data_IF_306584090010
#
_entry.id   IF_306584090010
#
_cell.length_a   1.000
_cell.length_b   1.000
_cell.length_c   1.000
_cell.angle_alpha   90.00
_cell.angle_beta   90.00
_cell.angle_gamma   90.00
#
_symmetry.space_group_name_H-M   'P 1'
#
loop_
_entity.id
_entity.type
_entity.pdbx_description
1 polymer ?
#
# COMPACT_ATOMS: atom_id res chain seq x y z
N UNK A 1 12.39 -29.75 -85.84
CA UNK A 1 12.10 -30.02 -84.67
C UNK A 1 13.16 -29.53 -83.94
N UNK A 2 13.05 -28.42 -83.02
CA UNK A 2 13.78 -27.56 -81.92
C UNK A 2 12.99 -27.50 -80.74
N UNK A 3 12.51 -27.99 -79.75
CA UNK A 3 11.46 -27.61 -78.52
C UNK A 3 12.05 -26.63 -77.74
N UNK A 4 12.07 -25.41 -77.69
CA UNK A 4 12.37 -24.82 -76.51
C UNK A 4 11.35 -24.57 -75.69
N UNK A 5 12.36 -25.11 -74.24
CA UNK A 5 11.80 -25.19 -73.53
C UNK A 5 11.64 -23.89 -72.16
N UNK A 6 10.64 -23.07 -71.85
CA UNK A 6 10.27 -21.94 -71.39
C UNK A 6 10.23 -22.37 -70.17
N UNK A 7 11.52 -21.66 -69.73
CA UNK A 7 11.46 -22.02 -68.06
C UNK A 7 10.91 -20.80 -67.49
N UNK A 8 9.61 -21.21 -66.43
CA UNK A 8 9.36 -20.02 -65.90
C UNK A 8 9.59 -20.05 -64.05
N UNK A 9 10.51 -19.17 -63.89
CA UNK A 9 10.94 -18.53 -62.42
C UNK A 9 9.65 -18.23 -61.97
N UNK A 10 9.65 -19.55 -60.52
CA UNK A 10 8.74 -18.63 -59.64
C UNK A 10 9.23 -17.74 -58.60
N UNK A 11 9.17 -16.55 -58.52
CA UNK A 11 9.51 -15.75 -57.73
C UNK A 11 8.88 -16.01 -56.24
N UNK A 12 9.28 -16.34 -55.46
CA UNK A 12 8.64 -16.43 -54.47
C UNK A 12 8.91 -14.90 -53.65
N UNK A 13 8.56 -14.00 -53.39
CA UNK A 13 7.97 -13.44 -52.80
C UNK A 13 7.96 -13.54 -51.28
N UNK A 14 9.40 -13.57 -50.44
CA UNK A 14 9.20 -13.88 -48.87
C UNK A 14 8.40 -12.73 -48.52
N UNK A 15 7.54 -12.83 -47.94
CA UNK A 15 7.25 -12.00 -46.93
C UNK A 15 7.16 -12.07 -45.53
N UNK A 16 8.81 -11.52 -45.41
CA UNK A 16 9.33 -11.48 -43.87
C UNK A 16 8.44 -10.60 -42.95
N UNK A 17 7.15 -11.92 -42.37
CA UNK A 17 7.01 -11.17 -41.20
C UNK A 17 7.84 -10.47 -40.09
N UNK A 18 8.28 -9.21 -40.05
CA UNK A 18 9.50 -8.57 -39.31
C UNK A 18 8.27 -8.57 -37.54
N UNK A 19 9.13 -9.54 -36.86
CA UNK A 19 8.45 -8.95 -35.28
C UNK A 19 8.53 -7.50 -35.54
N UNK A 20 7.47 -7.01 -34.61
CA UNK A 20 7.32 -5.67 -34.36
C UNK A 20 7.23 -6.04 -32.88
N UNK A 21 8.12 -5.49 -32.44
CA UNK A 21 8.51 -5.49 -30.90
C UNK A 21 7.68 -4.47 -30.63
N UNK A 22 6.04 -4.47 -29.70
CA UNK A 22 5.45 -3.31 -29.42
C UNK A 22 6.35 -3.10 -27.94
N UNK A 23 7.12 -2.50 -27.83
CA UNK A 23 7.19 -1.97 -26.27
C UNK A 23 5.93 -1.31 -25.41
N UNK A 24 5.17 -2.42 -24.83
CA UNK A 24 4.29 -1.98 -23.75
C UNK A 24 3.17 -3.22 -23.66
N UNK A 25 3.97 -4.02 -23.14
CA UNK A 25 3.30 -5.48 -22.81
C UNK A 25 2.76 -5.17 -21.14
N UNK A 26 1.47 -5.78 -20.59
CA UNK A 26 1.63 -5.53 -19.27
C UNK A 26 2.02 -6.60 -18.14
N UNK A 27 2.87 -5.87 -17.64
CA UNK A 27 3.80 -6.18 -16.63
C UNK A 27 5.44 -5.61 -16.07
N UNK A 28 5.38 -4.47 -16.60
CA UNK A 28 6.74 -3.80 -16.23
C UNK A 28 6.33 -3.30 -15.14
N UNK A 29 6.96 -4.12 -14.16
CA UNK A 29 7.21 -3.82 -12.56
C UNK A 29 8.00 -2.39 -12.58
N UNK A 30 7.56 -0.95 -11.98
CA UNK A 30 8.43 0.32 -11.83
C UNK A 30 9.55 0.08 -11.04
N UNK A 31 11.11 0.30 -11.98
CA UNK A 31 11.82 -0.09 -11.13
C UNK A 31 12.30 0.32 -9.60
N UNK A 32 12.34 0.14 -8.73
CA UNK A 32 12.25 0.90 -7.04
C UNK A 32 12.51 1.88 -7.21
N UNK A 33 13.74 2.74 -7.88
CA UNK A 33 14.07 3.88 -7.90
C UNK A 33 13.41 5.12 -8.41
N UNK A 34 11.99 4.47 -8.88
CA UNK A 34 10.92 5.54 -9.42
C UNK A 34 9.86 5.54 -8.42
N UNK A 35 9.86 4.39 -7.15
CA UNK A 35 8.76 5.18 -6.32
C UNK A 35 9.62 5.37 -5.28
N UNK A 36 8.30 6.73 -4.63
CA UNK A 36 9.10 7.46 -3.71
C UNK A 36 8.17 7.22 -2.19
N UNK A 37 7.29 6.17 -2.16
CA UNK A 37 6.69 6.29 -1.08
C UNK A 37 5.55 7.42 -0.61
N UNK A 38 4.29 6.81 0.71
CA UNK A 38 3.48 7.60 0.73
C UNK A 38 3.30 8.77 1.39
N UNK A 39 4.68 8.85 2.44
CA UNK A 39 4.90 10.16 3.06
C UNK A 39 5.19 11.43 1.98
N UNK A 40 5.89 10.81 0.82
CA UNK A 40 6.22 11.69 -0.51
C UNK A 40 5.05 12.63 -0.86
N UNK A 41 4.09 12.10 -0.80
CA UNK A 41 3.02 12.42 -1.27
C UNK A 41 2.38 13.33 -0.45
N UNK A 42 2.24 12.44 0.57
CA UNK A 42 1.63 13.43 1.67
C UNK A 42 2.24 14.61 2.13
N UNK A 43 3.23 15.22 1.91
CA UNK A 43 3.72 16.38 2.25
C UNK A 43 2.78 17.50 1.36
N UNK A 44 2.44 17.34 0.45
CA UNK A 44 1.33 17.95 -0.43
C UNK A 44 -0.10 17.93 -0.63
N UNK A 45 -0.17 16.17 -0.08
CA UNK A 45 -1.29 16.10 -0.36
C UNK A 45 -1.95 15.09 1.23
N UNK A 46 -1.66 16.46 2.24
CA UNK A 46 -2.05 15.52 3.45
C UNK A 46 -3.15 15.08 4.16
N UNK A 47 -4.41 15.45 3.24
CA UNK A 47 -5.92 14.74 3.44
C UNK A 47 -5.92 13.72 2.68
N UNK A 48 -5.22 13.56 1.86
CA UNK A 48 -5.40 12.10 0.91
C UNK A 48 -4.66 11.17 1.82
N UNK A 49 -3.44 11.50 2.32
CA UNK A 49 -2.61 10.52 3.31
C UNK A 49 -3.06 10.10 4.46
N UNK A 50 -3.80 11.25 5.26
CA UNK A 50 -4.70 10.86 6.65
C UNK A 50 -5.74 9.82 6.08
N UNK A 51 -6.46 10.51 4.77
CA UNK A 51 -7.29 9.22 4.42
C UNK A 51 -6.92 7.41 4.19
N UNK A 52 -5.84 7.67 3.49
CA UNK A 52 -4.92 6.44 3.32
C UNK A 52 -4.52 5.84 4.27
N UNK A 53 -4.05 6.37 5.45
CA UNK A 53 -3.48 5.69 6.68
C UNK A 53 -4.77 5.12 7.17
N UNK A 54 -5.58 5.31 7.09
CA UNK A 54 -6.97 4.60 7.76
C UNK A 54 -7.50 3.60 7.13
N UNK A 55 -7.04 2.76 5.86
CA UNK A 55 -6.87 1.70 4.97
C UNK A 55 -6.48 0.81 5.73
N UNK A 56 -6.72 -0.56 4.77
CA UNK A 56 -6.29 -1.80 4.93
C UNK A 56 -5.04 -1.74 4.25
N UNK A 57 -4.92 -0.76 3.33
CA UNK A 57 -3.58 -0.39 2.24
C UNK A 57 -2.17 -0.18 2.70
N UNK A 58 -2.58 0.77 3.70
CA UNK A 58 -1.33 1.37 4.53
C UNK A 58 -0.79 0.16 5.58
N UNK A 59 -1.63 -0.73 5.88
CA UNK A 59 -1.57 -2.05 7.16
C UNK A 59 -0.80 -3.22 6.46
N UNK A 60 -1.26 -3.19 4.84
CA UNK A 60 -1.49 -4.48 4.17
C UNK A 60 -0.26 -5.92 4.49
N UNK A 61 1.29 -5.47 4.78
CA UNK A 61 2.32 -6.01 5.09
C UNK A 61 1.79 -6.33 6.48
N UNK A 62 1.92 -5.51 7.61
CA UNK A 62 1.54 -5.91 8.76
C UNK A 62 0.76 -6.80 9.25
N UNK A 63 -0.60 -7.19 8.45
CA UNK A 63 -1.35 -8.15 8.25
C UNK A 63 -1.06 -9.69 7.90
N UNK A 64 -0.19 -9.50 7.69
CA UNK A 64 0.33 -10.76 7.45
C UNK A 64 1.48 -11.30 8.00
N UNK A 65 1.71 -12.89 8.68
CA UNK A 65 2.63 -13.61 9.58
C UNK A 65 3.89 -13.27 8.77
N UNK A 66 4.81 -13.41 9.69
CA UNK A 66 6.68 -13.52 9.53
C UNK A 66 7.18 -14.05 8.23
N UNK A 67 6.18 -15.27 8.34
CA UNK A 67 6.96 -15.88 7.13
C UNK A 67 5.88 -15.34 5.94
N UNK A 68 5.03 -15.57 5.71
CA UNK A 68 4.18 -14.96 4.76
C UNK A 68 4.53 -13.47 4.02
N UNK A 69 4.98 -12.40 5.27
CA UNK A 69 5.89 -11.00 4.91
C UNK A 69 6.97 -11.35 4.04
N UNK A 70 7.43 -12.28 3.85
CA UNK A 70 8.64 -12.72 3.36
C UNK A 70 8.76 -13.41 2.17
N UNK A 71 7.57 -13.96 1.65
CA UNK A 71 6.76 -15.16 0.42
C UNK A 71 6.66 -13.77 -0.82
N UNK A 72 7.31 -13.86 -1.72
CA UNK A 72 7.29 -12.84 -2.94
C UNK A 72 5.65 -13.36 -3.67
N UNK A 73 4.87 -13.94 -3.24
CA UNK A 73 3.56 -14.00 -3.85
C UNK A 73 2.98 -13.08 -2.73
N UNK A 74 3.17 -13.07 -2.20
CA UNK A 74 2.34 -12.28 -0.66
C UNK A 74 2.83 -10.81 -1.01
N UNK A 75 3.76 -10.48 -0.90
CA UNK A 75 4.46 -9.09 -0.78
C UNK A 75 3.56 -8.36 -2.62
N UNK A 76 3.45 -9.39 -3.37
CA UNK A 76 2.81 -9.13 -4.82
C UNK A 76 1.32 -7.98 -4.60
N UNK A 77 0.87 -8.10 -3.62
CA UNK A 77 -0.52 -7.62 -2.92
C UNK A 77 -0.16 -6.98 -1.77
N UNK A 78 0.67 -7.04 -1.05
CA UNK A 78 0.72 -6.54 0.32
C UNK A 78 1.93 -5.37 0.51
N UNK A 79 2.71 -4.91 -0.54
CA UNK A 79 4.04 -4.39 -0.61
C UNK A 79 3.82 -3.55 -2.11
N UNK A 80 4.07 -2.08 -2.05
CA UNK A 80 4.36 -1.43 -3.19
C UNK A 80 5.13 -2.00 -4.34
N UNK A 81 6.84 -2.33 -3.58
CA UNK A 81 7.48 -3.36 -4.13
C UNK A 81 7.92 -4.66 -3.43
N UNK A 82 7.78 -5.83 -4.39
CA UNK A 82 7.45 -6.91 -3.82
C UNK A 82 9.03 -7.34 -3.51
N UNK A 83 10.05 -6.80 -4.38
CA UNK A 83 11.34 -6.95 -4.29
C UNK A 83 12.23 -6.10 -3.06
N UNK A 84 11.92 -5.18 -2.64
CA UNK A 84 12.34 -4.49 -1.55
C UNK A 84 12.08 -4.98 -0.32
N UNK A 85 12.66 -4.91 0.73
CA UNK A 85 12.25 -4.89 2.35
C UNK A 85 12.36 -3.91 3.00
N UNK A 86 12.33 -2.83 2.61
CA UNK A 86 12.53 -1.42 2.79
C UNK A 86 11.07 -0.80 3.61
N UNK A 87 11.47 -0.58 4.98
CA UNK A 87 9.81 -0.48 5.62
C UNK A 87 9.51 0.68 5.04
N UNK A 88 10.18 1.81 4.36
CA UNK A 88 9.16 3.03 3.76
C UNK A 88 8.28 2.85 2.59
N UNK A 89 8.71 1.36 2.06
CA UNK A 89 7.44 0.55 1.20
C UNK A 89 7.01 -0.33 1.16
N UNK A 90 6.92 -0.17 2.09
CA UNK A 90 5.79 -1.27 2.72
C UNK A 90 4.17 -1.02 3.00
N UNK A 91 3.35 -2.07 2.48
CA UNK A 91 1.76 -2.21 2.52
C UNK A 91 1.74 -1.43 1.02
N UNK A 92 0.43 -1.17 0.71
CA UNK A 92 0.27 -0.92 -0.05
C UNK A 92 -0.24 0.93 -0.44
N UNK A 93 0.83 1.22 -1.31
CA UNK A 93 1.18 2.86 -1.15
C UNK A 93 0.22 3.79 -2.30
N UNK A 94 0.45 4.80 -2.19
CA UNK A 94 -0.42 5.55 -3.51
C UNK A 94 0.21 5.34 -4.63
N UNK A 95 1.25 4.99 -5.01
CA UNK A 95 2.04 4.47 -6.20
C UNK A 95 1.45 3.53 -6.59
N UNK A 96 0.81 2.41 -6.01
CA UNK A 96 -0.24 1.40 -6.11
C UNK A 96 -1.05 0.99 -7.19
N UNK A 97 -1.60 2.40 -6.72
CA UNK A 97 -2.78 2.78 -7.69
C UNK A 97 -2.69 3.81 -8.87
N UNK A 98 -1.91 4.83 -8.59
CA UNK A 98 -1.40 5.83 -9.24
C UNK A 98 -0.32 5.53 -10.10
N UNK A 99 0.25 5.09 -10.38
CA UNK A 99 1.65 4.53 -10.96
C UNK A 99 2.93 5.30 -10.09
N UNK A 100 4.29 5.13 -11.10
CA UNK A 100 5.18 5.41 -10.25
C UNK A 100 5.21 7.09 -9.85
N UNK A 101 5.48 7.37 -9.12
CA UNK A 101 5.80 9.13 -8.60
C UNK A 101 6.74 9.89 -8.75
N UNK A 102 7.92 9.25 -9.31
CA UNK A 102 9.00 10.32 -9.19
C UNK A 102 9.13 11.12 -10.58
N UNK A 103 8.27 10.73 -11.93
CA UNK A 103 8.15 12.10 -12.54
C UNK A 103 7.32 12.91 -12.37
N UNK A 104 6.27 12.60 -11.88
CA UNK A 104 4.87 13.29 -11.69
C UNK A 104 4.65 13.94 -10.64
N UNK A 105 5.83 13.84 -8.85
CA UNK A 105 5.41 14.22 -7.70
C UNK A 105 6.07 15.90 -8.06
N UNK A 106 6.95 16.61 -8.92
CA UNK A 106 7.58 17.41 -9.09
C UNK A 106 6.42 18.43 -8.58
N UNK A 107 6.46 19.67 -8.19
CA UNK A 107 5.20 20.32 -7.88
C UNK A 107 4.83 21.09 -9.37
N UNK A 108 6.11 21.38 -10.06
CA UNK A 108 5.69 22.18 -11.52
C UNK A 108 4.74 21.28 -12.81
N UNK A 109 5.12 20.12 -12.46
CA UNK A 109 4.31 19.19 -12.67
C UNK A 109 3.17 18.46 -12.47
N UNK A 110 2.97 18.83 -11.50
CA UNK A 110 1.71 18.14 -10.60
C UNK A 110 0.79 18.81 -10.90
N UNK A 111 0.84 20.32 -11.25
CA UNK A 111 0.14 21.48 -11.19
C UNK A 111 -0.33 21.55 -12.67
N UNK A 112 -0.10 20.66 -13.52
CA UNK A 112 0.12 20.57 -14.71
C UNK A 112 -1.09 19.26 -15.37
N UNK A 113 -1.68 19.18 -15.77
CA UNK A 113 -2.89 18.11 -15.61
C UNK A 113 -2.26 16.71 -16.92
N UNK A 114 -2.17 17.76 -17.85
CA UNK A 114 -1.12 17.02 -19.61
C UNK A 114 -0.08 16.58 -19.41
N UNK A 115 1.00 17.32 -18.42
CA UNK A 115 1.81 17.04 -17.90
C UNK A 115 2.27 15.63 -16.93
N UNK A 116 1.40 16.06 -15.74
CA UNK A 116 1.62 14.56 -15.08
C UNK A 116 0.81 13.15 -15.65
N UNK A 117 -0.38 13.58 -16.03
CA UNK A 117 -0.33 12.13 -17.09
C UNK A 117 0.29 11.66 -18.05
N UNK A 118 0.94 12.62 -18.95
CA UNK A 118 2.04 11.72 -19.27
C UNK A 118 2.80 11.13 -18.77
N UNK A 119 3.18 11.93 -17.83
CA UNK A 119 4.61 11.51 -16.99
C UNK A 119 4.19 10.16 -15.65
N UNK A 120 2.89 9.70 -15.87
CA UNK A 120 2.61 8.43 -15.89
C UNK A 120 1.44 8.63 -14.36
N UNK A 121 0.94 9.87 -14.32
CA UNK A 121 0.38 9.88 -13.00
C UNK A 121 -1.24 8.87 -13.75
N UNK A 122 -1.57 7.72 -13.13
CA UNK A 122 -3.08 7.17 -13.42
C UNK A 122 -4.77 7.64 -12.40
N UNK A 123 -5.51 7.68 -13.55
CA UNK A 123 -7.28 7.71 -12.52
C UNK A 123 -6.79 6.32 -12.42
N UNK A 124 -7.53 5.89 -11.44
CA UNK A 124 -7.75 4.76 -10.82
C UNK A 124 -9.04 4.33 -11.02
N UNK A 125 -8.54 3.02 -12.48
CA UNK A 125 -9.90 2.40 -12.88
C UNK A 125 -9.99 0.78 -12.23
N UNK A 126 -11.36 0.00 -12.15
CA UNK A 126 -11.58 -1.16 -11.95
C UNK A 126 -10.20 -2.18 -11.61
N UNK A 127 -9.47 -1.75 -13.24
CA UNK A 127 -8.86 -3.03 -13.15
C UNK A 127 -7.26 -3.35 -11.87
N UNK A 128 -7.52 -1.83 -11.54
CA UNK A 128 -5.67 -1.38 -11.09
C UNK A 128 -6.44 -2.47 -9.54
N UNK A 129 -7.52 -2.53 -8.80
CA UNK A 129 -7.99 -3.00 -7.74
C UNK A 129 -7.86 -4.76 -8.13
N UNK A 130 -8.59 -5.07 -9.42
CA UNK A 130 -8.40 -6.27 -9.86
C UNK A 130 -7.20 -7.09 -9.93
N UNK A 131 -6.16 -6.63 -9.97
CA UNK A 131 -4.71 -6.56 -9.87
C UNK A 131 -4.28 -7.78 -8.37
N UNK A 132 -5.30 -7.09 -7.23
CA UNK A 132 -4.81 -8.13 -6.06
C UNK A 132 -6.62 -8.59 -5.48
N UNK A 133 -7.02 -8.10 -5.96
CA UNK A 133 -8.61 -8.60 -5.76
C UNK A 133 -9.32 -9.34 -6.88
N UNK A 134 -8.53 -10.39 -7.27
CA UNK A 134 -9.16 -11.51 -8.16
C UNK A 134 -9.85 -12.40 -7.56
N UNK A 135 -10.24 -13.38 -8.01
CA UNK A 135 -10.66 -14.50 -7.00
C UNK A 135 -10.04 -15.84 -6.70
N UNK A 136 -9.02 -15.59 -7.80
CA UNK A 136 -7.76 -16.37 -7.68
C UNK A 136 -6.62 -16.05 -6.61
N UNK A 137 -7.30 -15.33 -6.12
CA UNK A 137 -5.46 -14.37 -5.27
C UNK A 137 -6.17 -15.28 -3.65
N UNK A 138 -4.98 -15.90 -3.07
CA UNK A 138 -5.06 -16.35 -1.68
C UNK A 138 -5.48 -15.42 -0.90
N UNK A 139 -6.61 -16.15 0.42
CA UNK A 139 -7.01 -15.48 1.59
C UNK A 139 -7.85 -14.58 1.42
N UNK A 140 -8.60 -14.15 -0.05
CA UNK A 140 -9.07 -13.35 -0.18
C UNK A 140 -10.48 -13.10 -0.27
N UNK A 141 -11.73 -12.70 0.00
CA UNK A 141 -13.06 -12.59 0.06
C UNK A 141 -13.65 -11.92 -1.16
N UNK A 142 -14.95 -12.21 -1.48
CA UNK A 142 -15.01 -11.67 -2.52
C UNK A 142 -15.04 -10.17 -2.68
N UNK A 143 -14.89 -9.75 -3.60
CA UNK A 143 -14.52 -7.79 -4.11
C UNK A 143 -15.36 -7.47 -5.02
N UNK A 144 -16.31 -6.88 -4.11
CA UNK A 144 -17.45 -5.54 -4.74
C UNK A 144 -16.56 -4.32 -4.65
N UNK A 145 -15.97 -3.97 -6.39
CA UNK A 145 -15.53 -3.13 -6.71
C UNK A 145 -16.69 -1.79 -6.40
N UNK A 146 -17.81 -1.79 -6.44
CA UNK A 146 -18.58 -0.54 -6.54
C UNK A 146 -18.85 -0.22 -4.49
N UNK A 147 -19.09 -1.37 -3.97
CA UNK A 147 -19.27 -1.41 -2.50
C UNK A 147 -17.63 -1.24 -1.61
N UNK A 148 -16.58 -1.19 -2.37
CA UNK A 148 -15.21 -1.22 -1.79
C UNK A 148 -14.56 0.25 -2.53
N UNK A 149 -14.44 0.78 -3.06
CA UNK A 149 -13.86 1.86 -3.79
C UNK A 149 -14.33 2.98 -2.93
N UNK A 150 -15.19 3.11 -2.69
CA UNK A 150 -15.70 4.07 -1.51
C UNK A 150 -15.18 4.54 -0.04
N UNK A 151 -14.60 3.42 0.06
CA UNK A 151 -13.56 3.20 1.50
C UNK A 151 -12.02 3.80 1.16
N UNK A 152 -11.67 3.79 -0.18
CA UNK A 152 -10.33 4.25 -0.31
C UNK A 152 -10.23 5.39 -1.26
N UNK A 153 -11.14 5.75 -1.98
CA UNK A 153 -11.47 7.24 -2.34
C UNK A 153 -11.04 8.39 -1.13
N UNK A 154 -10.41 9.37 -2.12
CA UNK A 154 -10.06 10.76 -1.33
C UNK A 154 -10.69 11.97 -1.45
N UNK A 155 -11.61 11.69 -2.09
CA UNK A 155 -12.48 12.32 -2.98
C UNK A 155 -13.31 13.01 -1.95
N UNK A 156 -13.82 12.33 -1.02
CA UNK A 156 -14.99 12.43 0.01
C UNK A 156 -14.94 13.06 1.32
N UNK A 157 -14.97 13.96 1.71
CA UNK A 157 -16.19 14.63 2.60
C UNK A 157 -16.86 13.72 3.38
N UNK A 158 -17.15 13.33 4.80
CA UNK A 158 -17.88 12.29 5.44
C UNK A 158 -19.19 12.23 4.70
N UNK A 159 -19.70 12.54 4.03
CA UNK A 159 -20.98 12.14 3.17
C UNK A 159 -21.36 11.73 2.55
N UNK A 160 -20.38 11.02 1.93
CA UNK A 160 -20.75 9.83 1.27
C UNK A 160 -20.22 8.44 1.73
N UNK A 161 -19.87 8.36 2.92
CA UNK A 161 -20.29 7.35 3.87
C UNK A 161 -21.47 7.20 3.98
N UNK A 162 -22.32 5.59 3.29
CA UNK A 162 -23.40 5.48 4.07
C UNK A 162 -23.61 5.19 5.45
N UNK A 163 -24.43 5.96 5.94
CA UNK A 163 -24.62 6.09 8.30
C UNK A 163 -24.58 4.60 8.24
N UNK A 164 -25.00 3.83 7.72
CA UNK A 164 -24.95 2.52 8.15
C UNK A 164 -23.91 1.15 7.85
N UNK A 165 -22.94 1.91 6.94
CA UNK A 165 -21.22 1.33 7.01
C UNK A 165 -20.44 0.91 8.08
N UNK A 166 -21.10 -0.23 8.81
CA UNK A 166 -20.58 -0.62 9.71
C UNK A 166 -18.75 -0.31 9.75
N UNK A 167 -18.17 -0.16 10.41
CA UNK A 167 -16.48 0.25 10.03
C UNK A 167 -16.52 -1.38 10.26
N UNK A 168 -15.84 -2.05 9.02
CA UNK A 168 -15.02 -3.47 8.98
C UNK A 168 -14.69 -3.77 9.97
N UNK A 169 -15.71 -4.17 11.40
CA UNK A 169 -14.43 -4.50 12.48
C UNK A 169 -13.18 -4.71 11.90
N UNK A 170 -12.53 -3.79 13.37
CA UNK A 170 -10.88 -3.91 13.30
C UNK A 170 -11.17 -5.67 13.84
N UNK A 171 -10.29 -6.30 13.01
CA UNK A 171 -10.64 -8.06 13.35
C UNK A 171 -9.54 -7.82 14.87
N UNK A 172 -9.89 -8.29 15.96
CA UNK A 172 -8.93 -8.76 17.16
C UNK A 172 -7.41 -9.23 16.38
N UNK A 173 -6.70 -8.94 16.73
CA UNK A 173 -5.24 -9.43 16.25
C UNK A 173 -5.43 -11.03 16.50
N UNK A 174 -5.68 -11.96 15.77
CA UNK A 174 -5.93 -13.19 16.23
C UNK A 174 -4.91 -13.95 16.76
N UNK A 175 -4.68 -14.15 17.80
CA UNK A 175 -3.43 -14.25 18.66
C UNK A 175 -3.27 -15.85 18.17
N UNK A 176 -2.15 -16.06 18.55
CA UNK A 176 -1.42 -17.72 19.03
C UNK A 176 -1.90 -18.50 17.89
N UNK A 177 -1.20 -19.25 17.12
CA UNK A 177 -0.95 -20.74 17.02
C UNK A 177 -1.04 -21.63 18.30
N UNK A 178 -1.72 -22.47 17.65
CA UNK A 178 -2.17 -23.95 19.56
C UNK A 178 -1.12 -24.80 18.71
N UNK A 179 0.04 -24.12 19.28
CA UNK A 179 1.05 -26.02 19.48
C UNK A 179 1.92 -25.26 20.65
N UNK A 180 1.63 -25.08 22.20
CA UNK A 180 3.10 -25.00 22.88
C UNK A 180 2.28 -26.01 23.92
N UNK A 181 1.89 -27.21 23.89
CA UNK A 181 1.78 -28.39 25.19
C UNK A 181 3.17 -29.11 24.72
N UNK A 182 4.12 -29.13 25.63
CA UNK A 182 4.78 -30.08 26.48
C UNK A 182 6.08 -29.28 27.23
N UNK A 183 6.18 -29.50 28.48
CA UNK A 183 6.85 -29.51 29.50
C UNK A 183 6.79 -28.15 30.95
N UNK A 184 5.85 -28.76 31.28
CA UNK A 184 6.13 -28.24 32.81
C UNK A 184 6.80 -29.17 33.88
N UNK A 185 7.30 -28.27 34.49
CA UNK A 185 7.02 -29.25 36.15
C UNK A 185 9.34 -28.77 36.07
N UNK A 186 9.25 -27.78 37.36
CA UNK A 186 10.18 -28.30 38.22
C UNK A 186 9.71 -26.76 39.58
N UNK A 187 8.92 -26.81 40.06
CA UNK A 187 9.10 -26.33 41.68
C UNK A 187 10.89 -25.70 41.90
N UNK A 188 10.57 -24.39 42.57
CA UNK A 188 10.86 -24.28 44.13
C UNK A 188 10.49 -22.97 44.24
N UNK A 189 9.84 -23.10 45.67
CA UNK A 189 9.48 -22.21 46.18
C UNK A 189 10.36 -21.89 47.67
N UNK A 190 10.38 -20.21 48.05
CA UNK A 190 10.84 -19.76 49.17
C UNK A 190 10.90 -18.05 49.20
N UNK A 191 9.53 -17.23 48.66
CA UNK A 191 9.09 -16.86 50.36
C UNK A 191 10.32 -15.72 51.12
N UNK A 192 9.45 -14.54 51.35
CA UNK A 192 9.63 -14.03 52.53
C UNK A 192 8.93 -12.59 52.25
N UNK A 193 7.55 -12.69 52.73
CA UNK A 193 6.63 -11.56 53.79
C UNK A 193 8.23 -11.00 54.49
N UNK A 194 6.82 -9.67 54.44
CA UNK A 194 6.93 -8.42 55.55
C UNK A 194 7.20 -7.20 55.53
N UNK A 195 6.92 -6.12 55.62
CA UNK A 195 5.52 -5.78 56.67
C UNK A 195 5.03 -3.96 56.30
N UNK A 196 4.26 -3.77 56.03
CA UNK A 196 3.07 -2.65 56.49
C UNK A 196 3.85 -1.08 56.93
N UNK A 197 2.46 0.12 56.63
CA UNK A 197 2.83 1.16 57.26
C UNK A 197 3.03 2.39 56.76
N UNK A 198 2.76 2.75 55.92
CA UNK A 198 1.79 4.18 56.41
C UNK A 198 2.25 5.47 56.84
N UNK A 199 2.67 6.34 55.85
CA UNK A 199 2.69 7.60 56.10
C UNK A 199 2.11 8.60 55.27
N UNK A 200 0.67 9.40 55.53
CA UNK A 200 0.18 10.49 55.44
C UNK A 200 1.15 11.61 54.89
N UNK A 201 1.28 12.33 53.74
CA UNK A 201 1.23 14.04 53.77
C UNK A 201 0.54 14.68 52.56
N UNK A 202 -0.49 14.55 52.58
CA UNK A 202 -0.85 15.81 52.39
C UNK A 202 -0.77 17.26 52.18
N UNK A 203 0.23 18.32 50.87
CA UNK A 203 -0.18 19.65 51.21
C UNK A 203 -0.45 20.16 49.38
N UNK A 204 -1.39 21.12 49.81
CA UNK A 204 -2.32 21.53 48.86
C UNK A 204 -1.46 22.97 48.23
N UNK A 205 -1.81 22.88 47.03
CA UNK A 205 -1.51 24.70 46.41
C UNK A 205 -1.47 26.00 46.86
N UNK A 206 -0.78 26.74 46.63
CA UNK A 206 -1.14 27.51 45.61
C UNK A 206 -0.65 28.24 44.01
N UNK A 207 -1.16 28.83 42.98
CA UNK A 207 -0.48 28.92 41.64
C UNK A 207 -0.30 30.81 42.16
N UNK A 208 -0.04 31.69 40.88
CA UNK A 208 0.15 32.82 40.54
C UNK A 208 0.39 32.75 39.06
N UNK A 209 -0.15 33.68 38.79
CA UNK A 209 -0.49 34.02 37.23
C UNK A 209 0.44 35.87 37.26
N UNK A 210 1.06 36.02 36.37
CA UNK A 210 2.61 37.03 36.25
C UNK A 210 3.01 37.30 35.57
N UNK A 211 3.09 37.09 34.05
CA UNK A 211 3.10 38.75 33.46
C UNK A 211 2.50 38.76 31.95
N UNK A 212 1.70 39.55 31.83
CA UNK A 212 0.73 40.48 30.47
C UNK A 212 1.71 41.41 30.10
N UNK A 213 2.27 41.39 29.20
CA UNK A 213 2.33 42.89 28.16
C UNK A 213 4.00 44.02 28.50
N UNK A 214 4.42 43.95 27.41
CA UNK A 214 4.71 45.28 26.76
C UNK A 214 4.77 44.75 25.11
N UNK A 215 4.22 45.62 24.06
CA UNK A 215 4.23 46.91 23.73
C UNK A 215 4.90 47.32 23.04
N UNK A 216 5.04 47.45 21.49
CA UNK A 216 5.09 48.40 20.40
C UNK A 216 5.77 49.88 20.87
N UNK A 217 6.86 50.27 19.60
CA UNK A 217 5.94 50.47 18.11
C UNK A 217 7.27 49.68 17.18
#
# INVERSE_FOLDING_TARGET
MVWQKRRRILAVVGLSLGAVCVPGGPGWAAPPSMLLGAERCGSCHEAQYASWKKTGHADALARLSEVQARDPVCRSCHTMDPSSQDPALAGVQCESCHGPGRFYAPRNVMKDPELRTLLGLTNVEAPVCAGCHAEDTPGIRPFDFKAMVVRVRHDHVESDLAPDAKPAASRPASGASPNASMMADSSHASDSSVATRDDRRSVSEPGRDALRQAGTP
#
